data_IF_301048093906
#
_entry.id   IF_301048093906
#
_cell.length_a   1.000
_cell.length_b   1.000
_cell.length_c   1.000
_cell.angle_alpha   90.00
_cell.angle_beta   90.00
_cell.angle_gamma   90.00
#
_symmetry.space_group_name_H-M   'P 1'
#
loop_
_entity.id
_entity.type
_entity.pdbx_description
1 polymer ?
#
# COMPACT_ATOMS: atom_id res chain seq x y z
N UNK A 1 14.44 58.99 -5.79
CA UNK A 1 14.21 57.27 -5.30
C UNK A 1 12.93 58.05 -4.25
N UNK A 2 12.33 58.46 -4.52
CA UNK A 2 10.91 58.29 -3.81
C UNK A 2 9.67 58.26 -4.29
N UNK A 3 9.98 57.48 -5.86
CA UNK A 3 8.42 57.31 -5.99
C UNK A 3 8.24 55.59 -6.43
N UNK A 4 9.26 54.64 -5.62
CA UNK A 4 9.38 53.75 -5.77
C UNK A 4 8.32 53.24 -4.57
N UNK A 5 9.02 53.37 -3.50
CA UNK A 5 8.69 53.53 -1.54
C UNK A 5 6.81 53.79 -1.42
N UNK A 6 6.20 54.38 -2.41
CA UNK A 6 4.63 55.23 -2.81
C UNK A 6 3.61 54.04 -3.58
N UNK A 7 4.67 53.21 -4.62
CA UNK A 7 4.23 52.15 -5.22
C UNK A 7 4.28 51.01 -4.45
N UNK A 8 4.85 50.30 -3.69
CA UNK A 8 5.22 49.65 -2.37
C UNK A 8 4.18 49.35 -1.34
N UNK A 9 4.19 50.94 -0.74
CA UNK A 9 2.90 50.86 -0.14
C UNK A 9 1.85 50.77 -0.37
N UNK A 10 1.04 51.38 -1.64
CA UNK A 10 -0.24 51.33 -1.82
C UNK A 10 -0.38 49.73 -1.96
N UNK A 11 0.49 49.13 -2.78
CA UNK A 11 0.44 47.54 -2.83
C UNK A 11 0.48 46.58 -1.61
N UNK A 12 0.97 47.32 -0.50
CA UNK A 12 0.79 46.78 0.74
C UNK A 12 -0.62 47.03 1.08
N UNK A 13 -1.19 48.49 1.26
CA UNK A 13 -2.08 48.34 1.80
C UNK A 13 -3.29 47.92 0.95
N UNK A 14 -2.94 47.29 -0.31
CA UNK A 14 -4.52 46.69 -0.35
C UNK A 14 -4.45 45.40 -0.22
N UNK A 15 -3.26 44.63 -0.17
CA UNK A 15 -3.07 43.46 0.49
C UNK A 15 -3.85 43.24 1.62
N UNK A 16 -3.84 43.99 2.92
CA UNK A 16 -4.42 44.48 3.68
C UNK A 16 -5.72 44.41 4.17
N UNK A 17 -6.50 45.29 3.15
CA UNK A 17 -7.94 45.25 2.92
C UNK A 17 -7.85 44.53 2.38
N UNK A 18 -7.84 42.90 1.20
CA UNK A 18 -8.06 41.95 0.52
C UNK A 18 -7.64 40.91 2.02
N UNK A 19 -6.98 41.20 3.01
CA UNK A 19 -7.08 40.06 3.82
C UNK A 19 -7.90 40.35 4.99
N UNK A 20 -8.38 41.37 5.31
CA UNK A 20 -9.78 42.00 6.51
C UNK A 20 -10.64 41.32 5.87
N UNK A 21 -11.15 41.43 4.18
CA UNK A 21 -12.37 41.14 3.61
C UNK A 21 -12.83 39.50 3.90
N UNK A 22 -11.81 39.00 3.95
CA UNK A 22 -11.69 37.27 4.22
C UNK A 22 -11.56 37.15 5.36
N UNK A 23 -11.67 38.47 6.76
CA UNK A 23 -11.60 38.04 8.06
C UNK A 23 -10.31 37.34 8.61
N UNK A 24 -8.90 37.21 7.81
CA UNK A 24 -8.20 37.31 8.59
C UNK A 24 -7.13 38.65 8.93
N UNK A 25 -7.80 39.58 8.71
CA UNK A 25 -6.51 40.93 9.44
C UNK A 25 -6.57 40.97 10.47
N UNK A 26 -6.65 40.62 11.18
CA UNK A 26 -6.55 40.06 13.06
C UNK A 26 -5.64 38.75 12.93
N UNK A 27 -5.57 37.85 12.54
CA UNK A 27 -4.50 37.32 12.79
C UNK A 27 -3.23 37.36 11.52
N UNK A 28 -2.07 38.29 12.05
CA UNK A 28 -0.51 38.36 11.75
C UNK A 28 -0.41 37.17 10.67
N UNK A 29 0.04 37.18 9.55
CA UNK A 29 0.53 36.52 8.23
C UNK A 29 1.19 35.05 8.47
N UNK A 30 2.09 35.33 9.88
CA UNK A 30 2.66 34.05 10.83
C UNK A 30 1.96 33.17 11.03
N UNK A 31 0.08 33.37 11.42
CA UNK A 31 -0.66 32.52 11.97
C UNK A 31 -1.13 31.52 10.85
N UNK A 32 -1.52 32.70 9.67
CA UNK A 32 -1.64 31.83 8.63
C UNK A 32 -1.09 30.55 8.07
N UNK A 33 0.47 30.86 8.29
CA UNK A 33 1.50 30.14 7.34
C UNK A 33 1.74 29.13 8.37
N UNK A 34 1.30 29.01 9.69
CA UNK A 34 1.14 27.89 10.81
C UNK A 34 0.34 27.06 10.31
N UNK A 35 -1.20 27.56 10.28
CA UNK A 35 -2.28 27.11 10.14
C UNK A 35 -2.09 26.51 8.44
N UNK A 36 -1.58 26.51 7.44
CA UNK A 36 -1.56 25.99 6.62
C UNK A 36 -0.35 24.90 6.31
N UNK A 37 0.67 24.84 7.59
CA UNK A 37 1.50 24.32 7.65
C UNK A 37 1.40 23.12 8.54
N UNK A 38 0.08 23.49 9.23
CA UNK A 38 -0.59 22.31 10.36
C UNK A 38 -1.55 21.26 9.53
N UNK A 39 -2.32 22.55 8.63
CA UNK A 39 -2.63 21.64 7.15
C UNK A 39 -2.19 20.49 6.54
N UNK A 40 -1.24 21.16 5.72
CA UNK A 40 -0.52 20.15 4.85
C UNK A 40 0.29 19.24 5.93
N UNK A 41 0.87 19.47 6.68
CA UNK A 41 1.51 18.22 7.74
C UNK A 41 0.86 17.32 7.84
N UNK A 42 -0.75 17.59 8.11
CA UNK A 42 -1.83 16.54 8.44
C UNK A 42 -2.51 15.97 7.47
N UNK A 43 -2.29 16.58 6.62
CA UNK A 43 -2.88 15.66 5.12
C UNK A 43 -1.69 14.91 4.72
N UNK A 44 -0.04 15.14 4.55
CA UNK A 44 0.61 13.81 4.60
C UNK A 44 0.84 13.14 5.72
N UNK A 45 0.75 13.37 7.07
CA UNK A 45 0.45 12.00 8.27
C UNK A 45 -0.80 11.01 7.68
N UNK A 46 -1.64 11.58 7.27
CA UNK A 46 -3.19 10.97 6.70
C UNK A 46 -2.63 9.88 5.36
N UNK A 47 -2.02 10.66 4.86
CA UNK A 47 -1.79 10.21 3.62
C UNK A 47 -1.36 9.10 3.53
N UNK A 48 0.39 9.12 4.41
CA UNK A 48 1.59 8.08 4.49
C UNK A 48 0.78 7.17 5.59
N UNK A 49 -0.02 7.18 6.09
CA UNK A 49 -0.90 6.39 7.68
C UNK A 49 -1.71 5.54 6.50
N UNK A 50 -2.88 5.82 5.12
CA UNK A 50 -3.24 5.46 4.98
C UNK A 50 -2.73 4.39 3.78
N UNK A 51 -1.49 5.09 3.49
CA UNK A 51 -0.51 3.95 2.12
C UNK A 51 0.01 3.10 3.43
N UNK A 52 0.26 3.27 4.27
CA UNK A 52 0.94 2.27 5.33
C UNK A 52 0.14 1.02 5.54
N UNK A 53 -1.23 1.16 6.14
CA UNK A 53 -2.14 0.73 6.40
C UNK A 53 -2.53 -0.37 5.46
N UNK A 54 -2.75 0.39 4.10
CA UNK A 54 -3.15 -0.53 2.31
C UNK A 54 -1.64 -1.00 1.92
N UNK A 55 -0.90 -1.41 2.71
CA UNK A 55 0.35 -1.92 2.10
C UNK A 55 0.45 -3.04 3.13
N UNK A 56 0.04 -2.74 4.02
CA UNK A 56 0.17 -3.84 5.29
C UNK A 56 -1.45 -4.88 5.20
N UNK A 57 -1.88 -4.25 5.29
CA UNK A 57 -2.94 -5.14 5.02
C UNK A 57 -3.16 -6.35 3.59
N UNK A 58 -2.18 -5.47 2.58
CA UNK A 58 -2.32 -6.07 1.42
C UNK A 58 -1.26 -7.26 1.42
N UNK A 59 -0.09 -7.25 1.97
CA UNK A 59 0.96 -8.25 2.59
C UNK A 59 0.18 -9.04 3.38
N UNK A 60 -0.44 -8.86 4.44
CA UNK A 60 -1.33 -9.60 5.14
C UNK A 60 -2.88 -10.72 4.38
N UNK A 61 -3.20 -9.93 3.80
CA UNK A 61 -4.08 -10.87 2.54
C UNK A 61 -3.35 -11.63 1.78
N UNK A 62 -1.84 -11.23 1.13
CA UNK A 62 -1.14 -12.50 0.84
C UNK A 62 -0.71 -13.40 1.25
N UNK A 63 -0.61 -13.23 2.44
CA UNK A 63 0.31 -14.39 3.49
C UNK A 63 -0.94 -15.06 4.12
N UNK A 64 -2.04 -14.40 3.84
CA UNK A 64 -3.62 -15.58 4.26
C UNK A 64 -4.11 -16.54 3.13
N UNK A 65 -3.99 -15.90 1.95
CA UNK A 65 -4.23 -16.69 0.87
C UNK A 65 -3.04 -17.98 0.99
N UNK A 66 -1.58 -17.62 1.00
CA UNK A 66 -0.97 -18.58 0.86
C UNK A 66 -0.85 -19.37 1.96
N UNK A 67 -1.32 -19.09 2.82
CA UNK A 67 -1.74 -19.87 4.28
C UNK A 67 -2.52 -21.32 4.30
N UNK A 68 -3.56 -20.60 3.28
CA UNK A 68 -5.21 -21.23 3.05
C UNK A 68 -4.29 -22.23 1.57
N UNK A 69 -3.36 -22.16 1.26
CA UNK A 69 -3.40 -23.29 0.46
C UNK A 69 -2.14 -24.29 0.55
N UNK A 70 -1.37 -24.25 2.00
CA UNK A 70 -1.06 -24.69 2.79
C UNK A 70 -1.73 -25.56 3.48
N UNK A 71 -2.52 -24.98 4.13
CA UNK A 71 -3.69 -26.07 4.76
C UNK A 71 -4.77 -27.15 3.73
N UNK A 72 -4.34 -27.08 2.52
CA UNK A 72 -5.10 -27.87 1.48
C UNK A 72 -3.76 -28.48 1.11
N UNK A 73 -3.15 -28.13 0.62
CA UNK A 73 -1.84 -28.95 0.50
C UNK A 73 -1.68 -30.27 2.06
N UNK A 74 -1.63 -29.67 2.62
CA UNK A 74 -1.83 -30.67 4.15
C UNK A 74 -3.24 -32.02 4.20
N UNK A 75 -4.31 -30.98 3.72
CA UNK A 75 -5.17 -32.23 3.90
C UNK A 75 -4.76 -33.21 2.22
N UNK A 76 -4.23 -32.76 1.73
CA UNK A 76 -3.63 -33.73 0.64
C UNK A 76 -2.56 -34.91 0.68
N UNK A 77 -2.13 -34.75 2.18
CA UNK A 77 -0.84 -34.99 2.74
C UNK A 77 0.43 -34.74 2.88
N UNK A 78 0.36 -33.36 2.70
CA UNK A 78 1.95 -32.63 2.69
C UNK A 78 1.32 -31.60 3.25
N UNK A 79 2.16 -31.51 4.51
CA UNK A 79 2.15 -30.39 5.36
C UNK A 79 3.54 -29.79 5.31
N UNK A 80 3.04 -28.18 5.30
CA UNK A 80 4.81 -26.90 4.94
C UNK A 80 5.59 -26.92 6.51
N UNK A 81 6.88 -27.38 6.42
CA UNK A 81 7.40 -27.05 7.97
C UNK A 81 7.87 -25.21 7.84
N UNK A 82 8.03 -25.36 9.48
CA UNK A 82 8.03 -23.52 9.38
C UNK A 82 9.55 -22.93 9.03
N UNK A 83 10.45 -23.97 8.89
CA UNK A 83 11.66 -23.59 8.53
C UNK A 83 11.49 -23.11 7.15
N UNK A 84 11.01 -24.28 6.15
CA UNK A 84 10.70 -24.52 4.93
C UNK A 84 10.46 -22.97 4.13
N UNK A 85 11.08 -22.64 3.10
CA UNK A 85 11.05 -21.76 2.19
C UNK A 85 9.78 -22.02 1.22
N UNK A 86 8.87 -21.27 0.96
CA UNK A 86 7.83 -21.41 -0.19
C UNK A 86 8.74 -21.99 -1.28
N UNK A 87 9.54 -22.03 -1.68
CA UNK A 87 10.21 -22.56 -3.23
C UNK A 87 10.76 -23.96 -2.89
N UNK A 88 11.40 -24.56 -1.37
CA UNK A 88 11.52 -25.83 -1.42
C UNK A 88 9.88 -26.45 -0.99
N UNK A 89 9.27 -25.89 -0.25
CA UNK A 89 8.15 -26.61 -0.28
C UNK A 89 7.13 -26.83 -1.52
N UNK A 90 7.68 -25.70 -2.48
CA UNK A 90 6.46 -26.34 -3.98
C UNK A 90 7.26 -27.30 -4.60
N UNK A 91 8.49 -27.41 -4.58
CA UNK A 91 9.46 -28.59 -5.15
C UNK A 91 9.16 -29.94 -4.84
N UNK A 92 8.89 -29.73 -3.13
CA UNK A 92 8.74 -31.05 -2.31
C UNK A 92 7.64 -31.49 -2.38
N UNK A 93 6.09 -30.25 -2.77
CA UNK A 93 5.08 -30.88 -2.60
C UNK A 93 4.46 -31.56 -4.17
N UNK A 94 5.58 -30.55 -5.05
CA UNK A 94 5.35 -31.01 -6.24
C UNK A 94 5.91 -32.81 -7.03
N UNK A 95 6.70 -32.90 -6.10
CA UNK A 95 7.04 -34.65 -6.19
C UNK A 95 6.21 -35.66 -5.46
N UNK A 96 5.05 -35.18 -4.31
CA UNK A 96 4.66 -35.87 -3.83
C UNK A 96 3.04 -35.63 -4.30
N UNK A 97 3.14 -34.96 -4.68
CA UNK A 97 1.28 -34.38 -5.69
C UNK A 97 1.63 -34.37 -6.95
N UNK A 98 2.29 -35.56 -8.01
CA UNK A 98 2.87 -35.18 -8.98
C UNK A 98 1.57 -34.40 -9.98
N UNK A 99 -0.10 -35.30 -10.01
CA UNK A 99 -0.79 -34.34 -10.60
C UNK A 99 -1.55 -33.07 -10.24
N UNK A 100 -0.88 -32.66 -9.31
CA UNK A 100 -0.89 -31.19 -8.78
C UNK A 100 0.17 -30.10 -9.25
N UNK A 101 1.37 -31.44 -9.46
CA UNK A 101 2.84 -30.21 -9.47
C UNK A 101 3.21 -29.42 -10.07
N UNK A 102 2.13 -29.03 -11.24
CA UNK A 102 2.46 -27.48 -12.02
C UNK A 102 1.26 -26.36 -11.35
N UNK A 103 0.47 -26.74 -10.94
CA UNK A 103 -0.13 -25.78 -9.87
C UNK A 103 0.15 -25.63 -8.48
N UNK A 104 0.98 -26.23 -7.71
CA UNK A 104 1.55 -26.44 -6.44
C UNK A 104 2.77 -24.89 -7.08
N UNK A 105 3.22 -25.33 -8.66
CA UNK A 105 4.50 -24.54 -8.55
C UNK A 105 3.87 -22.95 -8.83
N UNK A 106 2.97 -23.14 -9.65
CA UNK A 106 2.26 -21.34 -10.41
C UNK A 106 2.02 -20.84 -8.98
N UNK A 107 1.15 -21.66 -7.84
CA UNK A 107 1.18 -20.68 -7.33
C UNK A 107 2.16 -20.13 -5.87
N UNK A 108 3.09 -21.05 -5.98
CA UNK A 108 3.99 -20.37 -5.30
C UNK A 108 5.28 -19.53 -5.94
N UNK A 109 5.30 -19.88 -7.40
CA UNK A 109 6.00 -18.37 -8.06
C UNK A 109 5.11 -17.30 -7.93
N UNK A 110 4.03 -17.27 -8.01
CA UNK A 110 2.76 -15.84 -8.17
C UNK A 110 2.88 -15.21 -6.84
N UNK A 111 3.25 -16.37 -5.26
CA UNK A 111 3.51 -15.67 -4.28
C UNK A 111 4.05 -14.81 -4.06
N UNK A 112 5.53 -15.67 -4.54
CA UNK A 112 7.02 -15.43 -4.33
C UNK A 112 6.81 -13.97 -5.19
N UNK A 113 6.46 -13.63 -6.54
CA UNK A 113 6.28 -12.71 -7.14
C UNK A 113 5.84 -11.48 -6.35
N UNK A 114 4.67 -11.83 -5.60
CA UNK A 114 3.83 -10.67 -5.10
C UNK A 114 4.39 -10.21 -3.44
N UNK A 115 5.13 -11.37 -3.02
CA UNK A 115 5.85 -10.63 -2.14
C UNK A 115 6.86 -10.41 -2.24
N UNK A 116 7.77 -10.34 -3.04
CA UNK A 116 8.90 -10.21 -2.69
C UNK A 116 9.50 -8.76 -4.27
N UNK A 117 8.22 -8.68 -5.23
CA UNK A 117 8.40 -7.86 -6.19
C UNK A 117 8.19 -6.43 -5.72
N UNK A 118 8.85 -5.56 -6.29
CA UNK A 118 8.69 -4.13 -5.66
C UNK A 118 7.39 -3.42 -5.78
N UNK A 119 6.65 -3.87 -7.14
CA UNK A 119 5.43 -3.39 -7.47
C UNK A 119 4.63 -4.42 -8.03
N UNK A 120 4.24 -5.25 -6.73
CA UNK A 120 2.91 -6.38 -6.98
C UNK A 120 1.56 -5.18 -7.50
N UNK A 121 1.11 -5.51 -8.81
CA UNK A 121 -0.23 -4.84 -9.29
C UNK A 121 -1.26 -6.00 -8.38
N UNK A 122 -2.16 -5.22 -8.18
CA UNK A 122 -3.41 -5.29 -7.62
C UNK A 122 -3.79 -6.99 -8.31
N UNK A 123 -3.99 -6.77 -9.63
CA UNK A 123 -4.73 -7.82 -10.57
C UNK A 123 -3.74 -9.23 -9.99
N UNK A 124 -2.40 -9.31 -10.13
CA UNK A 124 -1.29 -10.46 -9.49
C UNK A 124 -2.35 -11.05 -8.28
N UNK A 125 -2.69 -10.22 -7.54
CA UNK A 125 -2.98 -10.34 -5.91
C UNK A 125 -4.63 -11.67 -6.02
N UNK A 126 -5.23 -10.77 -7.49
CA UNK A 126 -6.53 -11.77 -7.57
C UNK A 126 -5.89 -12.94 -8.59
N UNK A 127 -5.76 -12.76 -9.16
CA UNK A 127 -4.63 -14.22 -9.89
C UNK A 127 -4.46 -15.12 -8.53
N UNK A 128 -3.78 -14.63 -8.03
CA UNK A 128 -3.37 -15.91 -6.74
C UNK A 128 -4.91 -16.36 -6.21
N UNK A 129 -5.32 -15.12 -5.76
CA UNK A 129 -6.77 -15.53 -5.02
C UNK A 129 -7.27 -16.26 -6.05
N UNK A 130 -7.69 -16.29 -7.05
CA UNK A 130 -8.39 -17.12 -8.27
C UNK A 130 -7.51 -18.40 -8.51
N UNK A 131 -6.35 -18.72 -8.26
CA UNK A 131 -5.59 -19.86 -8.47
C UNK A 131 -5.74 -20.99 -7.03
N UNK A 132 -5.72 -20.13 -5.69
CA UNK A 132 -5.76 -20.52 -4.60
C UNK A 132 -7.09 -21.60 -4.89
N UNK A 133 -8.45 -20.42 -4.89
CA UNK A 133 -10.01 -20.79 -4.67
C UNK A 133 -10.06 -22.12 -6.10
N UNK A 134 -9.52 -22.36 -7.36
CA UNK A 134 -9.53 -23.06 -8.15
C UNK A 134 -9.01 -24.25 -7.79
N UNK A 135 -8.01 -24.62 -6.48
CA UNK A 135 -7.33 -25.64 -6.27
C UNK A 135 -8.60 -25.75 -5.19
N UNK A 136 -9.33 -25.62 -4.52
CA UNK A 136 -10.23 -26.07 -3.56
C UNK A 136 -11.67 -26.31 -4.66
N UNK A 137 -11.75 -26.22 -5.44
CA UNK A 137 -12.81 -26.62 -6.19
C UNK A 137 -12.81 -27.57 -6.98
N UNK A 138 -11.88 -28.27 -7.52
CA UNK A 138 -11.66 -29.28 -7.73
C UNK A 138 -11.13 -30.08 -6.74
N UNK A 139 -12.55 -31.16 -6.23
CA UNK A 139 -12.26 -32.16 -5.18
C UNK A 139 -13.13 -33.82 -6.54
#
# INVERSE_FOLDING_TARGET
YQWDTRLLAFDADVQEVLLDSIGLANRGPIILIIEILIVATAILVIYFGWMQLRAHARADRVKALYERFCQRAARLGVRRDPWEGPSDFSKRAALLLPNESERIRQISETYIALRYAPKPGDVVLERLAKEVSAFAVRR
#
